data_IF_432924216310
#
_entry.id   IF_432924216310
#
_cell.length_a   1.000
_cell.length_b   1.000
_cell.length_c   1.000
_cell.angle_alpha   90.00
_cell.angle_beta   90.00
_cell.angle_gamma   90.00
#
_symmetry.space_group_name_H-M   'P 1'
#
loop_
_entity.id
_entity.type
_entity.pdbx_description
1 polymer ?
#
# COMPACT_ATOMS: atom_id res chain seq x y z
N UNK A 1 4.65 -25.43 -13.42
CA UNK A 1 4.41 -26.72 -12.99
C UNK A 1 6.38 -27.03 -12.89
N UNK A 2 7.22 -26.52 -13.98
CA UNK A 2 8.22 -26.89 -13.56
C UNK A 2 8.90 -25.89 -12.26
N UNK A 3 8.80 -24.52 -12.22
CA UNK A 3 9.35 -23.70 -11.41
C UNK A 3 8.65 -23.98 -10.05
N UNK A 4 6.98 -24.04 -9.83
CA UNK A 4 6.39 -24.56 -8.69
C UNK A 4 6.10 -25.75 -8.88
N UNK A 5 6.54 -26.85 -8.64
CA UNK A 5 5.55 -28.28 -8.56
C UNK A 5 4.92 -28.44 -7.46
N UNK A 6 4.71 -27.52 -6.12
CA UNK A 6 3.93 -28.14 -5.32
C UNK A 6 2.50 -27.30 -5.46
N UNK A 7 2.24 -26.60 -6.24
CA UNK A 7 0.52 -26.17 -6.84
C UNK A 7 -0.25 -27.64 -7.69
N UNK A 8 0.67 -28.30 -8.18
CA UNK A 8 -0.30 -29.70 -8.58
C UNK A 8 0.05 -30.43 -7.76
N UNK A 9 0.36 -30.67 -6.83
CA UNK A 9 0.67 -32.08 -5.82
C UNK A 9 -0.86 -32.01 -4.81
N UNK A 10 -1.22 -33.03 -5.33
CA UNK A 10 -2.80 -33.23 -4.68
C UNK A 10 -3.57 -33.01 -5.30
N UNK A 11 -3.75 -32.33 -6.63
CA UNK A 11 -4.96 -31.74 -7.28
C UNK A 11 -5.60 -32.96 -7.92
N UNK A 12 -6.67 -33.37 -8.18
CA UNK A 12 -7.35 -34.41 -9.03
C UNK A 12 -6.97 -34.62 -10.19
N UNK A 13 -6.18 -36.17 -10.88
CA UNK A 13 -5.67 -36.18 -11.82
C UNK A 13 -6.60 -35.37 -13.16
N UNK A 14 -7.80 -35.40 -12.87
CA UNK A 14 -8.82 -34.71 -14.27
C UNK A 14 -8.82 -32.74 -13.87
N UNK A 15 -8.57 -32.39 -13.10
CA UNK A 15 -8.61 -31.15 -12.92
C UNK A 15 -7.71 -30.20 -13.52
N UNK A 16 -7.76 -29.55 -14.55
CA UNK A 16 -7.05 -28.39 -15.42
C UNK A 16 -7.12 -27.02 -15.06
N UNK A 17 -5.67 -27.10 -14.47
CA UNK A 17 -5.16 -25.43 -13.77
C UNK A 17 -4.24 -24.48 -14.87
N UNK A 18 -4.73 -23.93 -15.17
CA UNK A 18 -3.97 -22.65 -16.21
C UNK A 18 -3.48 -22.00 -15.27
N UNK A 19 -2.12 -21.68 -15.43
CA UNK A 19 -1.47 -20.23 -15.22
C UNK A 19 -0.50 -19.71 -15.66
N UNK A 20 -0.56 -17.94 -15.61
CA UNK A 20 0.29 -17.04 -16.22
C UNK A 20 1.56 -17.08 -15.20
N UNK A 21 2.46 -17.37 -16.05
CA UNK A 21 3.79 -17.02 -15.63
C UNK A 21 5.03 -16.11 -16.02
N UNK A 22 5.63 -15.63 -14.75
CA UNK A 22 6.40 -14.32 -15.25
C UNK A 22 7.74 -14.74 -14.75
N UNK A 23 9.02 -14.47 -15.53
CA UNK A 23 10.04 -14.52 -15.43
C UNK A 23 10.72 -13.60 -14.84
N UNK A 24 10.08 -12.20 -14.91
CA UNK A 24 10.85 -10.91 -14.50
C UNK A 24 10.61 -10.80 -13.40
N UNK A 25 10.17 -11.72 -12.10
CA UNK A 25 9.18 -11.28 -11.07
C UNK A 25 10.17 -10.88 -9.59
N UNK A 26 10.49 -10.28 -8.93
CA UNK A 26 11.50 -10.64 -8.14
C UNK A 26 10.84 -10.02 -6.36
N UNK A 27 11.19 -11.19 -5.41
CA UNK A 27 11.02 -10.48 -3.87
C UNK A 27 11.69 -9.39 -3.42
N UNK A 28 11.27 -7.94 -3.59
CA UNK A 28 12.11 -7.26 -2.45
C UNK A 28 12.10 -6.48 -0.95
N UNK A 29 13.15 -6.75 -0.21
CA UNK A 29 13.06 -6.54 1.14
C UNK A 29 13.01 -4.69 0.69
N UNK A 30 12.10 -4.10 1.02
CA UNK A 30 11.60 -2.96 0.67
C UNK A 30 12.22 -2.31 2.11
N UNK A 31 12.29 -2.37 3.18
CA UNK A 31 13.22 -1.84 4.34
C UNK A 31 14.37 -1.70 3.84
N UNK A 32 15.36 -2.37 3.62
CA UNK A 32 16.69 -2.38 2.90
C UNK A 32 16.94 -1.43 1.38
N UNK A 33 15.71 -1.57 0.51
CA UNK A 33 15.72 -0.40 -0.50
C UNK A 33 15.62 0.69 0.36
N UNK A 34 14.65 0.97 1.00
CA UNK A 34 14.15 2.32 1.51
C UNK A 34 15.62 3.14 2.13
N UNK A 35 16.53 2.28 3.06
CA UNK A 35 17.81 2.68 3.86
C UNK A 35 18.99 2.66 2.48
N UNK A 36 18.65 1.94 1.62
CA UNK A 36 19.84 2.29 0.39
C UNK A 36 19.75 3.67 -0.40
N UNK A 37 17.92 4.01 -0.68
CA UNK A 37 17.64 4.97 -1.20
C UNK A 37 18.48 6.51 -0.22
N UNK A 38 18.04 6.04 0.99
CA UNK A 38 18.39 7.37 2.03
C UNK A 38 20.13 7.45 1.74
N UNK A 39 20.86 6.10 2.29
CA UNK A 39 22.33 6.24 2.12
C UNK A 39 22.73 6.98 1.32
N UNK A 40 22.65 6.47 0.00
CA UNK A 40 23.12 6.70 -1.47
C UNK A 40 22.49 7.90 -2.09
N UNK A 41 21.63 8.98 -1.49
CA UNK A 41 21.39 9.93 -1.74
C UNK A 41 22.14 11.12 -0.57
N UNK A 42 22.18 10.98 0.45
CA UNK A 42 23.41 11.39 1.54
C UNK A 42 24.67 11.41 0.83
N UNK A 43 24.84 10.58 0.78
CA UNK A 43 26.32 10.53 -0.09
C UNK A 43 27.00 11.47 -1.59
N UNK A 44 25.33 11.82 -1.97
CA UNK A 44 25.27 12.52 -3.57
C UNK A 44 25.48 14.06 -3.35
N UNK A 45 24.48 14.02 -2.66
CA UNK A 45 24.21 15.42 -1.96
C UNK A 45 23.99 15.87 -0.26
N UNK A 46 25.43 16.53 -0.06
CA UNK A 46 25.82 16.60 0.83
C UNK A 46 24.59 17.36 1.87
N UNK A 47 24.15 18.51 0.94
CA UNK A 47 22.67 19.41 1.09
C UNK A 47 21.49 18.18 1.81
N UNK A 48 21.78 17.25 1.60
CA UNK A 48 20.57 16.94 2.31
C UNK A 48 20.40 16.48 3.42
N UNK A 49 19.82 16.47 3.76
CA UNK A 49 19.36 16.51 5.71
C UNK A 49 18.10 15.23 6.21
N UNK A 50 18.41 14.16 7.24
CA UNK A 50 17.16 13.65 7.02
C UNK A 50 16.46 13.37 9.04
N UNK A 51 15.63 14.17 8.99
CA UNK A 51 15.00 14.43 10.21
C UNK A 51 14.23 13.02 10.92
N UNK A 52 14.67 12.31 11.85
CA UNK A 52 13.92 11.35 12.30
C UNK A 52 13.14 11.68 13.75
N UNK A 53 12.15 10.68 14.37
CA UNK A 53 11.39 11.36 15.30
C UNK A 53 10.96 12.58 15.14
N UNK A 54 10.46 13.32 13.89
CA UNK A 54 10.32 14.57 13.65
C UNK A 54 8.20 14.45 12.95
N UNK A 55 7.78 14.63 14.06
CA UNK A 55 6.45 15.22 13.71
C UNK A 55 5.70 16.31 13.49
N UNK A 56 5.25 16.22 12.14
CA UNK A 56 4.42 17.51 11.68
C UNK A 56 3.43 17.83 12.35
N UNK A 57 3.40 18.96 12.79
CA UNK A 57 2.08 19.54 13.86
C UNK A 57 1.18 20.44 12.76
N UNK A 58 2.01 21.49 11.52
CA UNK A 58 1.06 21.98 10.97
C UNK A 58 1.78 22.76 9.77
N UNK A 59 1.10 22.83 8.66
CA UNK A 59 1.52 23.46 7.28
C UNK A 59 0.84 24.61 7.02
N UNK A 60 1.52 25.53 6.78
CA UNK A 60 0.97 26.82 6.33
C UNK A 60 1.81 27.19 5.10
N UNK A 61 0.78 28.10 4.22
CA UNK A 61 1.14 28.75 2.65
C UNK A 61 1.48 29.93 3.22
N UNK A 62 2.76 30.11 2.72
CA UNK A 62 3.61 31.60 3.06
C UNK A 62 4.00 32.38 1.72
N UNK A 63 2.76 33.16 0.77
CA UNK A 63 3.24 33.23 -0.17
C UNK A 63 3.62 32.38 -1.21
N UNK A 64 4.75 32.40 -1.81
CA UNK A 64 5.63 31.40 -2.75
C UNK A 64 5.69 29.94 -1.76
N UNK A 65 5.68 30.37 -0.50
CA UNK A 65 6.27 29.23 -0.02
C UNK A 65 6.04 28.88 1.55
N UNK A 66 6.12 27.48 2.19
CA UNK A 66 5.57 26.88 3.16
C UNK A 66 6.49 27.13 5.12
N UNK A 67 5.28 27.27 5.58
CA UNK A 67 5.81 27.04 6.83
C UNK A 67 5.72 25.96 7.10
N UNK A 68 6.20 25.06 7.77
CA UNK A 68 6.26 23.79 8.04
C UNK A 68 6.91 23.16 9.14
N UNK A 69 5.51 23.63 10.42
CA UNK A 69 5.83 23.51 11.69
C UNK A 69 5.85 22.03 12.25
N UNK A 70 7.11 21.44 12.98
CA UNK A 70 7.23 20.50 13.69
C UNK A 70 8.12 20.13 15.09
N UNK A 71 7.43 19.24 15.71
CA UNK A 71 7.50 19.27 17.20
C UNK A 71 9.30 19.60 17.23
N UNK A 72 10.14 19.74 16.68
CA UNK A 72 11.04 20.12 16.95
C UNK A 72 11.84 21.46 16.03
N UNK A 73 10.73 22.59 15.65
CA UNK A 73 10.83 23.76 15.38
C UNK A 73 10.36 24.09 13.74
N UNK A 74 10.32 25.08 13.13
CA UNK A 74 9.50 25.60 12.04
C UNK A 74 10.92 25.90 10.36
N UNK A 75 10.77 25.05 9.97
CA UNK A 75 10.99 24.70 8.30
C UNK A 75 10.37 25.37 7.03
N UNK A 76 10.87 26.36 6.36
CA UNK A 76 10.91 27.00 5.42
C UNK A 76 10.94 26.39 4.08
N UNK A 77 10.09 26.11 3.38
CA UNK A 77 10.26 25.03 2.21
C UNK A 77 9.82 25.50 0.86
N UNK A 78 10.37 25.86 -0.60
CA UNK A 78 9.26 26.40 -1.38
C UNK A 78 8.83 25.33 -1.93
N UNK A 79 9.44 24.21 -1.98
CA UNK A 79 8.16 23.18 -2.08
C UNK A 79 8.02 21.86 -1.17
N UNK A 80 6.58 21.30 -1.48
CA UNK A 80 6.76 20.36 -0.21
C UNK A 80 6.16 19.30 -0.98
N UNK A 81 6.28 17.92 -0.56
CA UNK A 81 6.16 16.74 -0.74
C UNK A 81 5.48 15.75 0.40
N UNK A 82 4.47 15.33 0.75
CA UNK A 82 3.28 14.30 1.77
C UNK A 82 3.59 13.24 0.86
N UNK A 83 4.10 12.27 1.14
CA UNK A 83 4.01 10.50 1.17
C UNK A 83 4.13 10.04 2.64
N UNK A 84 2.86 10.59 3.06
CA UNK A 84 2.31 10.10 4.92
C UNK A 84 1.81 8.81 4.71
N UNK A 85 1.15 8.21 3.43
CA UNK A 85 0.37 7.21 2.79
C UNK A 85 -0.99 7.85 3.63
N UNK A 86 -2.10 6.99 4.48
CA UNK A 86 -3.33 7.76 4.75
C UNK A 86 -3.41 8.78 5.07
N UNK A 87 -2.61 9.73 5.71
CA UNK A 87 -2.21 10.96 6.52
C UNK A 87 -2.34 12.03 5.34
N UNK A 88 -1.99 11.75 4.40
CA UNK A 88 -1.39 12.53 3.27
C UNK A 88 -2.70 13.30 3.04
N UNK A 89 -3.85 12.08 3.12
CA UNK A 89 -5.26 12.90 2.46
C UNK A 89 -5.91 13.83 3.72
N UNK A 90 -5.76 13.67 4.93
CA UNK A 90 -5.93 14.61 6.46
C UNK A 90 -5.08 15.87 6.08
N UNK A 91 -3.84 15.60 5.88
CA UNK A 91 -3.02 16.74 5.75
C UNK A 91 -3.17 17.85 4.45
N UNK A 92 -3.83 16.91 3.68
CA UNK A 92 -4.32 17.59 2.19
C UNK A 92 -6.04 18.21 2.78
N UNK A 93 -6.56 17.70 3.13
CA UNK A 93 -7.59 18.20 3.77
C UNK A 93 -7.65 19.57 4.79
N UNK A 94 -6.62 19.65 5.44
CA UNK A 94 -6.52 20.39 6.26
C UNK A 94 -6.25 21.98 5.20
N UNK A 95 -5.11 21.84 4.18
CA UNK A 95 -4.79 22.33 2.84
C UNK A 95 -5.79 23.15 2.48
N UNK A 96 -7.07 22.67 1.81
CA UNK A 96 -8.49 22.95 1.22
C UNK A 96 -8.67 22.04 0.49
N UNK A 97 -7.48 20.61 0.16
CA UNK A 97 -7.31 19.75 -0.90
C UNK A 97 -8.25 18.28 -0.73
N UNK A 98 -8.46 18.21 -1.96
CA UNK A 98 -9.07 16.57 -1.52
C UNK A 98 -10.56 16.39 -1.25
N UNK A 99 -11.55 17.53 -0.55
CA UNK A 99 -12.73 17.64 0.14
C UNK A 99 -13.67 16.94 -0.43
N UNK A 100 -13.75 16.44 -1.69
CA UNK A 100 -14.35 15.36 -2.07
C UNK A 100 -14.01 13.90 -1.82
N UNK A 101 -13.14 13.74 -1.20
CA UNK A 101 -12.26 12.16 -1.15
C UNK A 101 -12.52 12.00 0.12
N UNK A 102 -11.88 10.87 0.63
CA UNK A 102 -12.41 10.01 2.22
C UNK A 102 -11.59 8.77 1.81
N UNK A 103 -10.98 7.75 2.74
CA UNK A 103 -10.13 6.77 3.13
C UNK A 103 -10.97 5.67 3.65
N UNK A 104 -11.27 4.77 2.85
CA UNK A 104 -11.43 3.46 3.37
C UNK A 104 -10.07 2.35 3.62
N UNK A 105 -10.34 2.29 4.72
CA UNK A 105 -8.42 1.97 5.18
C UNK A 105 -8.82 0.07 5.21
N UNK A 106 -7.98 -0.54 4.48
CA UNK A 106 -8.22 -1.89 4.35
C UNK A 106 -6.94 -2.88 5.17
N UNK A 107 -7.30 -3.36 6.44
CA UNK A 107 -5.84 -4.25 6.60
C UNK A 107 -5.99 -5.48 6.37
N UNK A 108 -4.88 -6.00 6.01
CA UNK A 108 -3.85 -7.45 5.92
C UNK A 108 -3.49 -8.18 6.69
N UNK A 109 -4.02 -9.71 7.15
CA UNK A 109 -2.93 -10.06 7.60
C UNK A 109 -2.51 -11.37 6.90
N UNK A 110 -1.60 -12.13 7.44
CA UNK A 110 -0.72 -13.29 7.07
C UNK A 110 -1.05 -14.66 7.75
N UNK A 111 -1.12 -15.68 7.28
CA UNK A 111 -0.74 -17.02 8.10
C UNK A 111 0.51 -17.06 7.35
N UNK A 112 0.94 -18.09 8.25
CA UNK A 112 2.49 -18.95 7.72
C UNK A 112 2.73 -20.29 7.91
N UNK A 113 3.42 -20.91 6.71
CA UNK A 113 3.15 -22.45 6.75
C UNK A 113 4.95 -22.93 6.41
N UNK A 114 5.32 -23.94 6.08
CA UNK A 114 6.55 -24.60 5.68
C UNK A 114 6.87 -23.88 4.25
N UNK A 115 8.26 -23.64 3.71
CA UNK A 115 8.62 -23.14 2.98
C UNK A 115 7.67 -24.20 1.27
N UNK A 116 6.66 -23.90 0.91
CA UNK A 116 6.11 -24.92 -0.16
C UNK A 116 6.07 -23.97 -1.61
N UNK A 117 6.70 -22.50 -1.70
CA UNK A 117 6.95 -22.16 -2.80
C UNK A 117 8.11 -21.66 -3.10
N UNK A 118 8.93 -21.41 -4.30
CA UNK A 118 10.20 -20.85 -4.74
C UNK A 118 9.36 -19.43 -4.89
N UNK A 119 8.71 -18.73 -5.64
CA UNK A 119 8.41 -17.60 -6.13
C UNK A 119 6.87 -17.22 -5.40
N UNK A 120 6.34 -16.42 -6.18
CA UNK A 120 4.63 -15.68 -5.85
C UNK A 120 4.23 -16.49 -6.55
N UNK A 121 2.73 -16.79 -5.99
CA UNK A 121 1.37 -17.09 -6.87
C UNK A 121 0.74 -16.61 -6.15
N UNK A 122 -0.11 -16.13 -7.54
CA UNK A 122 -1.49 -14.94 -7.01
C UNK A 122 -2.60 -16.51 -7.72
N UNK A 123 -4.05 -16.10 -6.34
CA UNK A 123 -5.18 -16.41 -7.20
C UNK A 123 -5.36 -15.81 -7.98
N UNK A 124 -6.68 -15.72 -8.89
CA UNK A 124 -7.59 -14.99 -9.26
C UNK A 124 -8.19 -13.78 -8.98
N UNK A 125 -7.62 -12.71 -9.13
CA UNK A 125 -8.28 -11.55 -8.24
C UNK A 125 -9.66 -11.21 -9.04
N UNK A 126 -10.54 -10.62 -8.04
CA UNK A 126 -12.24 -10.21 -8.24
C UNK A 126 -11.89 -8.94 -8.89
N UNK A 127 -12.22 -8.59 -10.22
CA UNK A 127 -12.54 -6.70 -10.81
C UNK A 127 -13.03 -5.91 -9.82
N UNK A 128 -14.16 -6.47 -8.89
CA UNK A 128 -14.63 -5.25 -8.07
C UNK A 128 -13.45 -5.20 -6.74
N UNK A 129 -12.32 -5.72 -6.45
CA UNK A 129 -11.53 -5.76 -5.13
C UNK A 129 -10.42 -5.59 -5.71
N UNK A 130 -9.97 -5.23 -5.89
CA UNK A 130 -8.43 -4.40 -6.45
C UNK A 130 -7.30 -4.58 -5.53
N UNK A 131 -7.57 -5.31 -4.16
CA UNK A 131 -7.19 -5.31 -2.87
C UNK A 131 -6.88 -6.66 -2.40
N UNK A 132 -7.92 -7.50 -2.91
CA UNK A 132 -8.19 -8.92 -2.63
C UNK A 132 -7.76 -10.09 -3.32
N UNK A 133 -6.52 -10.13 -3.66
CA UNK A 133 -6.14 -11.41 -4.56
C UNK A 133 -4.98 -12.18 -3.41
N UNK A 134 -5.56 -13.19 -2.60
CA UNK A 134 -5.12 -14.00 -1.55
C UNK A 134 -3.67 -14.57 -2.50
N UNK A 135 -2.82 -14.89 -1.69
CA UNK A 135 -1.06 -15.08 -2.73
C UNK A 135 -0.54 -15.90 -1.80
N UNK A 136 0.46 -17.13 -2.03
CA UNK A 136 1.41 -17.29 -1.16
C UNK A 136 2.73 -16.98 -1.80
N UNK A 137 3.55 -16.73 -1.30
CA UNK A 137 5.21 -15.97 -1.50
C UNK A 137 5.79 -16.55 -0.15
N UNK A 138 7.36 -16.91 -0.55
CA UNK A 138 8.02 -16.82 0.23
C UNK A 138 8.25 -15.93 1.14
N UNK A 139 8.87 -16.23 2.47
CA UNK A 139 9.18 -15.09 3.81
C UNK A 139 10.47 -14.55 3.43
N UNK A 140 10.84 -13.41 2.98
CA UNK A 140 11.84 -12.35 2.83
C UNK A 140 12.66 -12.44 3.62
N UNK A 141 12.80 -12.48 5.09
CA UNK A 141 13.30 -12.63 6.16
C UNK A 141 13.40 -13.84 6.95
N UNK A 142 12.94 -15.03 6.00
CA UNK A 142 12.97 -16.75 6.71
C UNK A 142 12.95 -17.37 5.70
N UNK A 143 13.39 -17.51 5.28
CA UNK A 143 13.73 -18.34 3.97
C UNK A 143 12.98 -20.02 3.80
N UNK A 144 12.52 -20.37 5.20
CA UNK A 144 11.71 -21.82 5.56
C UNK A 144 10.35 -21.87 6.04
N UNK A 145 9.91 -19.96 5.07
CA UNK A 145 8.52 -20.22 5.27
C UNK A 145 7.93 -19.41 4.53
N UNK A 146 6.68 -20.14 4.02
CA UNK A 146 5.58 -19.42 2.79
C UNK A 146 4.64 -18.60 4.18
N UNK A 147 4.72 -17.66 3.24
CA UNK A 147 3.25 -16.77 3.74
C UNK A 147 2.19 -16.34 2.68
N UNK A 148 0.61 -17.15 2.98
CA UNK A 148 -0.07 -16.71 2.50
C UNK A 148 -0.79 -15.89 2.77
N UNK A 149 -1.47 -14.95 2.49
CA UNK A 149 -2.73 -13.69 2.22
C UNK A 149 -2.92 -12.74 1.50
N UNK A 150 -2.88 -11.25 1.84
CA UNK A 150 -3.15 -10.66 3.07
C UNK A 150 -4.80 -11.45 3.07
N UNK A 151 -5.43 -11.43 4.37
CA UNK A 151 -7.27 -10.88 4.44
C UNK A 151 -6.76 -9.56 4.25
N UNK A 152 -8.01 -9.26 4.13
CA UNK A 152 -8.55 -7.89 3.59
C UNK A 152 -9.73 -7.30 4.58
N UNK A 153 -10.28 -6.56 5.90
CA UNK A 153 -10.40 -6.29 6.32
C UNK A 153 -10.34 -4.36 6.45
N UNK A 154 -11.48 -4.18 6.54
CA UNK A 154 -11.74 -2.45 6.31
C UNK A 154 -11.37 -2.36 7.97
N UNK A 155 -11.00 -1.22 8.38
CA UNK A 155 -10.78 -0.61 10.03
C UNK A 155 -10.44 0.98 9.69
N UNK A 156 -10.92 1.40 10.74
CA UNK A 156 -11.09 2.74 11.18
C UNK A 156 -9.83 3.49 12.04
N UNK A 157 -8.68 3.23 11.41
CA UNK A 157 -7.40 3.52 11.93
C UNK A 157 -6.46 3.85 10.40
N UNK A 158 -5.79 4.43 10.47
CA UNK A 158 -4.67 5.46 9.38
C UNK A 158 -3.39 4.07 9.33
N UNK A 159 -2.79 3.73 10.58
CA UNK A 159 -1.81 2.57 11.07
C UNK A 159 -2.71 1.87 11.65
N UNK A 160 -2.36 0.09 11.10
CA UNK A 160 -2.23 -0.54 11.33
C UNK A 160 -1.93 -1.01 13.03
N UNK A 161 -2.56 -1.24 14.70
CA UNK A 161 -1.84 -1.33 15.59
C UNK A 161 -1.87 0.04 16.74
N UNK A 162 -1.85 1.28 15.27
CA UNK A 162 -2.15 2.26 16.36
C UNK A 162 -3.90 3.20 16.48
N UNK A 163 -3.81 2.92 17.98
CA UNK A 163 -5.12 3.44 18.48
C UNK A 163 -4.73 4.97 18.28
N UNK A 164 -3.88 5.39 18.49
CA UNK A 164 -3.56 7.17 17.96
C UNK A 164 -4.43 7.21 16.60
N UNK A 165 -3.81 6.70 15.91
CA UNK A 165 -4.61 6.98 14.62
C UNK A 165 -6.07 6.74 14.07
N UNK A 166 -6.72 6.13 14.83
CA UNK A 166 -8.65 6.23 15.23
C UNK A 166 -8.95 7.98 15.37
N UNK A 167 -8.60 8.17 15.33
CA UNK A 167 -9.22 9.89 15.65
C UNK A 167 -8.57 10.53 14.15
N UNK A 168 -7.14 10.17 14.16
CA UNK A 168 -6.80 10.87 12.70
C UNK A 168 -7.88 10.06 11.66
N UNK A 169 -7.86 9.07 11.43
CA UNK A 169 -9.03 8.41 10.52
C UNK A 169 -10.64 9.14 10.41
N UNK A 170 -10.87 9.67 11.59
CA UNK A 170 -12.03 10.23 11.52
C UNK A 170 -11.87 12.12 10.89
N UNK A 171 -10.87 12.23 10.73
CA UNK A 171 -10.31 13.46 10.61
C UNK A 171 -10.17 13.38 8.68
N UNK A 172 -10.45 12.58 8.13
CA UNK A 172 -10.01 12.08 6.30
C UNK A 172 -11.58 12.58 6.18
N UNK A 173 -12.22 11.95 7.05
CA UNK A 173 -13.82 12.11 6.39
C UNK A 173 -14.20 13.37 5.96
N UNK A 174 -13.65 14.56 7.32
CA UNK A 174 -14.64 16.10 7.14
C UNK A 174 -15.31 16.11 7.73
N UNK A 175 -16.27 17.47 7.89
CA UNK A 175 -17.53 17.89 7.97
C UNK A 175 -18.91 17.46 6.98
N UNK A 176 -19.26 16.14 7.15
CA UNK A 176 -20.22 15.80 6.45
C UNK A 176 -20.88 14.35 6.59
N UNK A 177 -22.31 14.06 6.06
CA UNK A 177 -22.91 13.01 5.42
C UNK A 177 -22.09 12.25 4.63
N UNK A 178 -21.75 12.82 3.79
CA UNK A 178 -21.21 12.25 2.37
C UNK A 178 -20.42 11.03 2.14
N UNK A 179 -19.25 11.35 2.98
CA UNK A 179 -18.36 10.03 2.97
C UNK A 179 -18.80 9.04 4.34
N UNK A 180 -19.80 9.20 4.99
CA UNK A 180 -20.76 7.90 5.58
C UNK A 180 -21.54 7.46 4.51
N UNK A 181 -22.15 8.09 4.18
CA UNK A 181 -23.26 7.54 3.23
C UNK A 181 -22.36 6.73 2.05
N UNK A 182 -20.92 7.32 1.28
CA UNK A 182 -20.08 6.84 0.84
C UNK A 182 -19.53 5.45 0.85
N UNK A 183 -18.87 4.93 1.97
CA UNK A 183 -18.87 4.11 2.58
C UNK A 183 -19.67 3.05 2.82
N UNK A 184 -20.56 3.62 3.60
CA UNK A 184 -21.75 2.48 4.03
C UNK A 184 -22.65 1.75 2.28
N UNK A 185 -22.55 2.78 1.43
CA UNK A 185 -23.03 2.33 -0.21
C UNK A 185 -21.92 1.36 -0.38
N UNK A 186 -20.82 1.69 -0.33
CA UNK A 186 -19.50 0.49 -1.07
C UNK A 186 -19.30 -0.68 0.37
N UNK A 187 -19.24 -0.93 1.35
CA UNK A 187 -19.40 -1.65 2.42
C UNK A 187 -21.02 -2.31 2.40
N UNK A 188 -22.02 -1.86 1.82
CA UNK A 188 -23.06 -3.06 1.58
C UNK A 188 -23.26 -3.19 0.33
N UNK A 189 -22.96 -3.07 -0.70
CA UNK A 189 -22.62 -3.96 -1.79
C UNK A 189 -22.21 -5.46 -1.63
N UNK A 190 -23.35 -6.36 -2.49
CA UNK A 190 -23.29 -7.78 -2.01
C UNK A 190 -21.84 -8.45 -1.68
N UNK A 191 -21.05 -8.02 -3.24
CA UNK A 191 -19.67 -8.37 -3.19
C UNK A 191 -18.82 -7.96 -2.65
N UNK A 192 -18.79 -6.45 -2.13
CA UNK A 192 -17.91 -6.25 -0.85
C UNK A 192 -18.42 -6.98 0.46
N UNK A 193 -19.77 -6.89 0.86
CA UNK A 193 -19.83 -7.25 2.29
C UNK A 193 -19.60 -8.91 2.22
N UNK A 194 -19.71 -9.63 1.07
CA UNK A 194 -19.98 -10.93 1.58
C UNK A 194 -18.00 -11.16 1.93
N UNK A 195 -17.43 -10.36 0.92
CA UNK A 195 -15.82 -10.70 0.68
C UNK A 195 -15.29 -10.07 2.10
N UNK A 196 -16.06 -8.97 2.70
CA UNK A 196 -15.49 -8.33 3.86
C UNK A 196 -15.84 -9.48 4.98
N UNK A 197 -17.22 -9.85 5.12
CA UNK A 197 -17.52 -10.48 6.45
C UNK A 197 -16.63 -12.30 6.08
N UNK A 198 -16.55 -12.38 4.97
CA UNK A 198 -15.60 -14.13 4.94
C UNK A 198 -14.13 -13.39 5.46
N UNK A 199 -13.58 -12.38 4.98
CA UNK A 199 -12.08 -11.79 5.55
C UNK A 199 -12.31 -11.83 7.10
N UNK A 200 -13.27 -10.93 7.93
CA UNK A 200 -13.30 -10.83 9.18
C UNK A 200 -13.45 -12.23 9.79
N UNK A 201 -14.18 -13.07 9.33
CA UNK A 201 -14.01 -14.50 9.75
C UNK A 201 -13.05 -15.01 10.13
N UNK A 202 -11.33 -14.98 8.77
CA UNK A 202 -10.44 -15.03 8.84
C UNK A 202 -9.37 -14.97 9.92
N UNK A 203 -10.15 -13.62 10.28
CA UNK A 203 -8.94 -13.05 11.79
C UNK A 203 -9.51 -13.33 13.04
N UNK A 204 -10.73 -14.73 13.13
CA UNK A 204 -11.22 -15.14 14.73
C UNK A 204 -10.22 -16.37 14.66
N UNK A 205 -9.31 -16.13 16.02
CA UNK A 205 -8.65 -17.18 16.78
C UNK A 205 -9.36 -18.41 16.67
N UNK A 206 -8.20 -19.26 16.28
CA UNK A 206 -8.64 -20.59 16.34
C UNK A 206 -9.56 -21.54 14.94
N UNK A 207 -10.50 -20.49 14.67
CA UNK A 207 -11.66 -20.53 13.63
C UNK A 207 -11.12 -20.17 12.17
N UNK A 208 -10.43 -18.94 12.08
CA UNK A 208 -10.23 -18.56 11.07
C UNK A 208 -9.04 -19.44 10.30
N UNK A 209 -8.64 -20.25 11.20
CA UNK A 209 -7.49 -20.91 9.99
C UNK A 209 -8.12 -22.12 9.84
N UNK A 210 -9.21 -22.65 10.16
CA UNK A 210 -9.86 -23.65 9.65
C UNK A 210 -10.73 -23.47 8.24
N UNK A 211 -10.68 -22.31 8.39
CA UNK A 211 -11.64 -21.53 7.20
C UNK A 211 -10.28 -20.82 5.74
N UNK A 212 -9.12 -20.38 6.56
CA UNK A 212 -8.26 -19.86 5.92
C UNK A 212 -7.60 -20.93 4.74
N UNK A 213 -7.51 -22.13 5.46
CA UNK A 213 -7.01 -23.12 4.41
C UNK A 213 -7.40 -23.53 3.59
N UNK A 214 -8.57 -23.62 3.14
CA UNK A 214 -9.40 -23.70 2.01
C UNK A 214 -8.93 -22.68 0.92
N UNK A 215 -7.80 -21.34 1.29
CA UNK A 215 -7.63 -20.25 -0.01
C UNK A 215 -6.51 -20.92 -0.06
N UNK A 216 -5.84 -21.45 0.85
CA UNK A 216 -4.14 -21.74 0.60
C UNK A 216 -4.41 -22.72 -0.02
N UNK A 217 -5.18 -23.95 0.30
CA UNK A 217 -5.50 -24.97 -0.68
C UNK A 217 -5.71 -24.80 -2.06
N UNK A 218 -6.54 -23.84 -2.37
CA UNK A 218 -6.03 -23.27 -4.11
C UNK A 218 -4.95 -23.15 -4.59
N UNK A 219 -4.15 -22.43 -3.71
CA UNK A 219 -2.49 -22.09 -4.33
C UNK A 219 -1.41 -23.29 -4.10
N UNK A 220 -1.61 -24.24 -2.71
CA UNK A 220 -0.91 -25.26 -2.58
C UNK A 220 -1.49 -26.35 -2.28
N UNK A 221 -2.67 -27.21 -2.48
CA UNK A 221 -3.29 -28.45 -2.14
C UNK A 221 -2.93 -28.63 -0.93
N UNK A 222 -1.52 -29.44 -1.11
CA UNK A 222 -0.80 -30.13 0.11
C UNK A 222 -0.55 -30.12 1.43
N UNK A 223 -1.33 -28.48 1.73
CA UNK A 223 -0.46 -28.06 2.78
C UNK A 223 -1.44 -28.58 4.19
N UNK A 224 -0.82 -28.98 5.29
CA UNK A 224 -1.85 -29.53 6.35
C UNK A 224 -2.28 -28.18 7.05
N UNK A 225 -3.73 -28.15 7.87
CA UNK A 225 -3.60 -27.09 9.03
C UNK A 225 -3.00 -27.05 9.75
N UNK A 226 -2.65 -28.14 10.65
CA UNK A 226 -1.54 -28.29 11.26
C UNK A 226 -0.23 -26.90 11.12
N UNK A 227 0.24 -27.34 9.88
CA UNK A 227 1.35 -26.68 9.06
C UNK A 227 0.91 -24.65 9.54
N UNK A 228 0.05 -24.76 9.37
CA UNK A 228 0.12 -23.30 8.91
C UNK A 228 -1.06 -22.46 10.47
N UNK A 229 0.13 -21.31 10.47
CA UNK A 229 0.15 -20.51 11.66
C UNK A 229 -0.29 -19.22 11.23
N UNK A 230 -1.09 -18.43 12.22
CA UNK A 230 -1.70 -17.42 11.93
C UNK A 230 -0.40 -16.12 12.47
N UNK A 231 0.08 -15.41 11.34
CA UNK A 231 1.38 -14.69 11.55
C UNK A 231 0.80 -12.96 12.12
N UNK A 232 0.96 -13.35 13.92
CA UNK A 232 0.86 -12.37 14.57
C UNK A 232 1.93 -10.81 14.22
N UNK A 233 1.28 -9.86 14.71
CA UNK A 233 2.00 -8.36 14.22
C UNK A 233 2.32 -8.07 12.61
N UNK A 234 2.19 -9.08 11.60
CA UNK A 234 2.31 -8.66 10.54
C UNK A 234 1.69 -8.56 9.75
N UNK A 235 1.49 -7.75 8.91
CA UNK A 235 0.72 -6.91 7.63
C UNK A 235 0.45 -5.13 7.66
N UNK A 236 -0.19 -4.43 6.98
CA UNK A 236 -0.30 -3.29 7.39
C UNK A 236 -1.66 -2.97 7.06
N UNK A 237 -2.00 -1.70 6.75
CA UNK A 237 -2.72 -0.76 6.58
C UNK A 237 -2.75 -0.05 4.86
N UNK A 238 -3.75 -0.68 3.93
CA UNK A 238 -3.83 -0.11 2.44
C UNK A 238 -5.31 1.01 2.69
N UNK A 239 -4.56 2.42 2.03
CA UNK A 239 -5.62 2.89 2.34
C UNK A 239 -6.20 3.20 0.42
N UNK A 240 -7.36 3.10 0.57
CA UNK A 240 -8.08 2.66 -0.76
C UNK A 240 -9.12 4.41 -0.45
N UNK A 241 -8.85 5.13 -1.84
CA UNK A 241 -9.68 6.56 -1.82
C UNK A 241 -11.26 6.55 -2.23
N UNK A 242 -11.74 7.03 -1.15
CA UNK A 242 -13.45 6.80 -1.54
C UNK A 242 -13.84 8.51 -2.54
N UNK A 243 -14.03 8.05 -3.63
CA UNK A 243 -14.74 9.35 -4.19
C UNK A 243 -16.52 9.77 -3.71
N UNK A 244 -16.29 10.77 -3.27
CA UNK A 244 -17.86 10.88 -2.24
C UNK A 244 -19.05 11.94 -3.48
N UNK A 245 -17.96 12.12 -4.60
CA UNK A 245 -18.95 12.58 -5.25
C UNK A 245 -19.95 11.28 -6.00
N UNK A 246 -18.99 10.76 -6.57
CA UNK A 246 -19.21 9.51 -7.05
C UNK A 246 -19.78 7.78 -6.85
N UNK A 247 -19.11 8.23 -4.86
CA UNK A 247 -19.60 7.14 -4.13
C UNK A 247 -18.72 5.86 -4.69
N UNK A 248 -17.62 6.09 -5.44
CA UNK A 248 -16.97 4.86 -5.65
C UNK A 248 -15.49 4.73 -5.10
N UNK A 249 -15.44 3.81 -5.15
CA UNK A 249 -13.55 3.44 -4.90
C UNK A 249 -12.81 4.07 -6.24
N UNK A 250 -11.94 4.56 -5.82
CA UNK A 250 -10.73 4.87 -7.01
C UNK A 250 -9.63 4.06 -7.04
N UNK A 251 -9.74 3.50 -8.15
CA UNK A 251 -8.69 1.96 -8.59
C UNK A 251 -7.05 3.18 -8.93
N UNK A 252 -6.28 2.87 -8.50
CA UNK A 252 -4.73 3.17 -9.11
C UNK A 252 -4.43 4.08 -8.04
N UNK A 253 -3.56 5.21 -8.11
CA UNK A 253 -2.74 6.01 -7.17
C UNK A 253 -3.55 6.99 -7.25
N UNK A 254 -3.73 7.59 -6.06
CA UNK A 254 -4.04 8.81 -5.51
C UNK A 254 -3.37 9.98 -5.36
N UNK A 255 -3.33 10.91 -6.30
CA UNK A 255 -2.35 11.88 -5.96
C UNK A 255 -2.99 12.97 -6.08
N UNK A 256 -2.67 14.23 -5.59
CA UNK A 256 -3.41 15.46 -5.11
C UNK A 256 -2.08 16.60 -5.60
N UNK A 257 -2.60 17.35 -6.57
CA UNK A 257 -1.61 18.50 -6.72
C UNK A 257 -2.15 19.92 -6.51
N UNK A 258 -1.35 20.67 -5.78
CA UNK A 258 -1.90 22.10 -5.10
C UNK A 258 -0.52 22.89 -5.29
N UNK A 259 -0.49 24.30 -5.38
CA UNK A 259 0.34 25.06 -5.07
C UNK A 259 1.55 25.08 -4.34
N UNK A 260 2.68 24.20 -5.38
CA UNK A 260 4.20 24.04 -5.09
C UNK A 260 4.06 22.80 -3.44
N UNK A 261 2.80 22.00 -3.71
CA UNK A 261 2.71 20.96 -2.96
C UNK A 261 1.95 19.77 -3.09
N UNK A 262 2.62 18.22 -3.13
CA UNK A 262 2.40 17.30 -3.91
C UNK A 262 2.18 16.14 -2.96
N UNK A 263 0.63 15.70 -2.68
CA UNK A 263 0.26 14.99 -1.75
C UNK A 263 -0.10 13.36 -2.31
N UNK A 264 1.02 12.47 -2.17
CA UNK A 264 0.83 11.34 -2.69
C UNK A 264 0.47 9.85 -1.66
N UNK A 265 -1.03 10.02 -2.14
CA UNK A 265 -1.90 9.07 -1.17
C UNK A 265 -2.54 7.64 -1.86
N UNK A 266 -0.94 7.27 -2.04
CA UNK A 266 -0.54 6.35 -3.16
C UNK A 266 -0.98 4.58 -2.38
N UNK A 267 -2.59 4.05 -2.94
CA UNK A 267 -3.20 2.96 -2.25
C UNK A 267 -1.88 1.71 -2.73
N UNK A 268 -1.49 0.67 -2.45
CA UNK A 268 -1.06 -0.85 -2.81
C UNK A 268 -1.38 -1.08 -4.44
N UNK A 269 -0.22 -0.80 -5.66
CA UNK A 269 1.36 -1.38 -5.18
C UNK A 269 2.59 -0.18 -4.79
N UNK A 270 1.75 1.02 -4.12
CA UNK A 270 2.64 1.96 -4.11
C UNK A 270 3.98 1.50 -4.35
N UNK A 271 4.66 0.87 -3.59
CA UNK A 271 6.02 0.31 -3.09
C UNK A 271 6.75 -0.11 -4.23
N UNK A 272 6.22 -0.97 -5.27
CA UNK A 272 6.65 -1.73 -6.35
C UNK A 272 6.36 -0.24 -7.59
N UNK A 273 5.84 1.09 -7.39
CA UNK A 273 5.60 2.03 -8.17
C UNK A 273 6.29 2.80 -7.46
N UNK A 274 6.84 3.04 -6.55
CA UNK A 274 7.82 3.89 -6.23
C UNK A 274 8.95 4.98 -7.09
N UNK A 275 9.43 4.45 -7.74
CA UNK A 275 10.46 5.07 -8.79
C UNK A 275 9.60 5.94 -9.95
N UNK A 276 8.65 5.17 -10.29
CA UNK A 276 8.02 6.15 -11.36
C UNK A 276 7.04 7.00 -10.73
N UNK A 277 6.59 7.06 -9.78
CA UNK A 277 6.11 8.44 -9.19
C UNK A 277 7.02 9.14 -8.63
N UNK A 278 8.47 9.06 -7.87
CA UNK A 278 9.41 9.58 -7.60
C UNK A 278 9.74 10.42 -9.14
N UNK A 279 9.32 9.74 -10.49
CA UNK A 279 9.58 10.67 -11.68
C UNK A 279 9.00 11.47 -11.72
N UNK A 280 7.54 11.53 -11.90
CA UNK A 280 6.57 12.29 -12.22
C UNK A 280 6.42 13.38 -10.83
N UNK A 281 6.94 13.02 -9.99
CA UNK A 281 6.84 13.98 -8.78
C UNK A 281 8.42 15.00 -8.87
N UNK A 282 9.59 14.59 -9.19
CA UNK A 282 10.67 15.58 -9.53
C UNK A 282 10.43 16.33 -10.98
N UNK A 283 9.80 15.89 -11.88
CA UNK A 283 9.27 16.49 -12.91
C UNK A 283 8.73 17.74 -12.52
N UNK A 284 7.47 17.63 -11.31
CA UNK A 284 6.41 18.61 -10.95
C UNK A 284 7.04 19.48 -10.45
N UNK A 285 8.01 19.25 -9.49
CA UNK A 285 8.87 19.57 -8.73
C UNK A 285 9.38 20.76 -9.38
N UNK A 286 10.51 20.50 -10.56
CA UNK A 286 11.20 21.26 -11.40
C UNK A 286 10.56 21.92 -12.28
N UNK A 287 9.03 21.74 -11.92
CA UNK A 287 8.30 23.18 -13.34
C UNK A 287 7.47 24.04 -11.47
N UNK A 288 7.55 23.91 -11.06
CA UNK A 288 6.74 24.50 -9.68
C UNK A 288 8.62 25.62 -9.04
N UNK A 289 9.88 24.84 -9.24
CA UNK A 289 10.79 25.61 -9.17
C UNK A 289 11.14 26.70 -9.94
N UNK A 290 11.04 26.16 -11.22
CA UNK A 290 11.10 27.13 -12.41
C UNK A 290 12.67 27.16 -13.12
N UNK A 291 12.48 27.75 -14.38
CA UNK A 291 13.36 27.20 -15.44
C UNK A 291 14.87 26.69 -15.02
N UNK A 292 15.60 27.45 -13.96
CA UNK A 292 16.99 27.37 -13.11
C UNK A 292 17.55 25.85 -12.84
N UNK A 293 15.87 25.00 -12.65
CA UNK A 293 15.90 24.37 -11.84
C UNK A 293 16.11 22.69 -13.09
N UNK A 294 16.44 21.70 -13.27
CA UNK A 294 16.61 20.61 -14.49
C UNK A 294 15.97 19.48 -13.66
N UNK A 295 15.36 18.08 -14.46
CA UNK A 295 15.50 16.99 -14.55
C UNK A 295 16.49 16.33 -15.17
N UNK A 296 17.31 15.94 -14.51
CA UNK A 296 17.87 14.83 -15.70
C UNK A 296 17.50 13.49 -16.00
N UNK A 297 16.45 13.52 -16.53
CA UNK A 297 15.37 12.66 -16.90
C UNK A 297 16.26 11.46 -17.93
N UNK A 298 16.90 12.00 -19.02
CA UNK A 298 18.00 10.67 -19.74
C UNK A 298 18.44 9.53 -18.65
N UNK A 299 19.36 10.16 -17.31
CA UNK A 299 20.16 9.62 -16.28
C UNK A 299 19.15 8.66 -15.81
N UNK A 300 17.67 9.44 -15.59
CA UNK A 300 17.52 8.60 -14.50
C UNK A 300 16.53 7.00 -15.31
N UNK A 301 16.24 7.17 -16.30
CA UNK A 301 15.98 6.69 -17.56
C UNK A 301 17.12 5.44 -17.48
N UNK A 302 18.49 5.97 -18.01
CA UNK A 302 19.62 4.53 -18.09
C UNK A 302 19.83 4.09 -16.88
N UNK A 303 19.21 4.36 -15.41
CA UNK A 303 19.71 3.76 -14.28
C UNK A 303 18.13 2.88 -14.28
N UNK A 304 17.33 3.54 -14.31
CA UNK A 304 16.63 2.58 -13.88
C UNK A 304 15.17 2.02 -14.60
N UNK A 305 15.37 2.23 -16.12
CA UNK A 305 14.45 1.45 -17.04
C UNK A 305 15.27 0.66 -17.92
N UNK A 306 14.86 -0.60 -18.26
CA UNK A 306 15.14 -1.31 -18.95
C UNK A 306 14.99 -0.57 -20.51
N UNK A 307 16.17 -0.96 -21.45
CA UNK A 307 15.59 -0.36 -22.90
C UNK A 307 14.84 -1.43 -23.39
N UNK A 308 13.52 -0.99 -23.69
CA UNK A 308 12.77 -1.64 -24.16
C UNK A 308 13.23 -2.91 -25.66
#
# INVERSE_FOLDING_TARGET
AKIEPRILEGRDPGQELVALVTEDGYTVDFKKLCHSFVDNSLKKNPLMSIQLNTKLLNIKKDGDSYTVTTNKGEIKAKVVIIAAGGHSLMIAKSLGYGKNLSILSMAGSFYTGPKVLNGKVYTIQQPKLPFAAIHGDPEVHNADVTRFGPTAMPIFQLERHNWASFMEYWKTFGLGLSPIISLSKILFDRVIFSYVFTNFLYEIPYFGKRLFIKEVRKIVPSVKLSELRFAKGIGGTRPQIVNNTTRKLELGEAKLTGDNIIFNITPSPGASTCLGNAYTDVDKIVEFLGPEYRFEKEAFEKDFCKPS
#
